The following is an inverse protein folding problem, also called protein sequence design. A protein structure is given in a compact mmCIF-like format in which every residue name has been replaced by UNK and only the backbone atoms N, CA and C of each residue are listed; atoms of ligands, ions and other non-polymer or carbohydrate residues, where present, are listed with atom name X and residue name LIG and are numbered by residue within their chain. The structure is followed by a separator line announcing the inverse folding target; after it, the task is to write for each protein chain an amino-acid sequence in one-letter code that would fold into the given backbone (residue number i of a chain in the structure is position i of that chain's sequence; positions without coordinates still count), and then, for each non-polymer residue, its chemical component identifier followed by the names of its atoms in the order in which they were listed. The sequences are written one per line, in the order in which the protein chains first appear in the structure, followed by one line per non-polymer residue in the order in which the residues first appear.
data_IF_537183462220
#
_entry.id   IF_537183462220
#
_cell.length_a   1.000
_cell.length_b   1.000
_cell.length_c   1.000
_cell.angle_alpha   90.00
_cell.angle_beta   90.00
_cell.angle_gamma   90.00
#
_symmetry.space_group_name_H-M   'P 1'
#
loop_
_entity.id
_entity.type
_entity.pdbx_description
1 polymer ?
#
# COMPACT_ATOMS: atom_id res chain seq x y z
N UNK A 1 -41.16 39.46 -33.15
CA UNK A 1 -41.42 38.52 -31.44
C UNK A 1 -40.86 37.16 -31.11
N UNK A 2 -39.66 37.58 -31.69
CA UNK A 2 -38.45 36.05 -31.43
C UNK A 2 -37.47 35.94 -30.74
N UNK A 3 -36.78 36.90 -30.19
CA UNK A 3 -35.54 37.41 -29.50
C UNK A 3 -34.98 37.07 -27.90
N UNK A 4 -36.50 37.46 -27.24
CA UNK A 4 -36.29 36.90 -25.90
C UNK A 4 -36.17 35.08 -25.90
N UNK A 5 -36.88 34.26 -26.72
CA UNK A 5 -36.78 32.99 -26.33
C UNK A 5 -35.70 32.29 -27.41
N UNK A 6 -34.53 33.09 -27.62
CA UNK A 6 -33.30 32.04 -27.81
C UNK A 6 -32.32 32.46 -26.42
N UNK A 7 -32.25 33.47 -26.06
CA UNK A 7 -31.62 33.62 -24.70
C UNK A 7 -31.52 32.49 -23.92
N UNK A 8 -33.23 32.46 -23.40
CA UNK A 8 -32.96 31.36 -22.25
C UNK A 8 -33.03 30.41 -22.72
N UNK A 9 -33.13 29.79 -23.73
CA UNK A 9 -32.32 28.70 -24.25
C UNK A 9 -31.34 28.32 -23.75
N UNK A 10 -30.46 29.19 -24.42
CA UNK A 10 -28.89 28.94 -24.25
C UNK A 10 -28.50 29.22 -22.37
N UNK A 11 -29.16 29.55 -21.28
CA UNK A 11 -28.62 29.33 -20.59
C UNK A 11 -29.28 28.40 -19.86
N UNK A 12 -29.88 27.93 -20.31
CA UNK A 12 -30.52 26.68 -19.73
C UNK A 12 -29.84 25.12 -19.84
N UNK A 13 -29.71 25.13 -21.54
CA UNK A 13 -28.83 23.84 -21.67
C UNK A 13 -27.33 24.09 -21.15
N UNK A 14 -26.43 25.61 -20.64
CA UNK A 14 -25.26 25.59 -20.10
C UNK A 14 -25.79 24.95 -18.33
N UNK A 15 -26.84 25.43 -17.83
CA UNK A 15 -27.07 25.02 -16.79
C UNK A 15 -27.31 23.34 -16.45
N UNK A 16 -27.70 23.32 -17.80
CA UNK A 16 -28.07 21.37 -17.46
C UNK A 16 -26.87 20.99 -17.75
N UNK A 17 -25.87 21.16 -18.77
CA UNK A 17 -24.57 21.03 -18.81
C UNK A 17 -23.37 20.46 -17.27
N UNK A 18 -23.77 21.58 -16.49
CA UNK A 18 -23.47 22.12 -15.31
C UNK A 18 -23.51 20.83 -14.42
N UNK A 19 -24.88 20.75 -14.26
CA UNK A 19 -25.83 19.79 -13.17
C UNK A 19 -25.04 18.27 -13.96
N UNK A 20 -25.24 17.60 -14.91
CA UNK A 20 -24.87 16.56 -15.51
C UNK A 20 -23.44 16.57 -15.32
N UNK A 21 -22.21 17.26 -15.10
CA UNK A 21 -20.90 17.35 -14.82
C UNK A 21 -20.64 17.19 -13.28
N UNK A 22 -21.43 17.60 -12.63
CA UNK A 22 -21.48 17.55 -11.12
C UNK A 22 -21.97 15.93 -10.90
N UNK A 23 -23.16 15.26 -11.39
CA UNK A 23 -23.74 13.85 -11.22
C UNK A 23 -22.37 12.81 -11.26
N UNK A 24 -21.91 13.28 -12.64
CA UNK A 24 -20.77 11.81 -13.13
C UNK A 24 -19.40 12.10 -12.38
N UNK A 25 -19.32 13.53 -11.62
CA UNK A 25 -17.99 13.53 -10.93
C UNK A 25 -18.48 12.87 -9.60
N UNK A 26 -19.54 12.97 -9.20
CA UNK A 26 -19.98 12.19 -8.15
C UNK A 26 -20.01 10.77 -7.96
N UNK A 27 -20.55 10.07 -9.29
CA UNK A 27 -20.48 9.12 -9.62
C UNK A 27 -19.21 8.63 -9.45
N UNK A 28 -18.14 9.14 -9.95
CA UNK A 28 -17.19 8.96 -9.84
C UNK A 28 -16.29 8.76 -8.77
N UNK A 29 -16.55 9.48 -7.96
CA UNK A 29 -16.16 9.26 -6.33
C UNK A 29 -16.72 7.75 -5.85
N UNK A 30 -17.66 7.54 -6.31
CA UNK A 30 -18.13 5.95 -5.76
C UNK A 30 -17.48 4.57 -6.42
N UNK A 31 -16.60 4.92 -7.45
CA UNK A 31 -15.65 3.79 -8.25
C UNK A 31 -14.61 3.56 -7.20
N UNK A 32 -14.66 2.22 -6.47
CA UNK A 32 -13.75 1.43 -5.40
C UNK A 32 -12.23 1.81 -6.02
N UNK A 33 -11.68 2.77 -5.34
CA UNK A 33 -10.30 2.72 -5.58
C UNK A 33 -9.71 1.20 -5.49
N UNK A 34 -9.18 0.92 -6.67
CA UNK A 34 -8.92 -0.24 -6.87
C UNK A 34 -8.14 -0.89 -5.96
N UNK A 35 -8.73 -2.18 -4.68
CA UNK A 35 -7.95 -2.58 -3.76
C UNK A 35 -6.36 -2.93 -4.48
N UNK A 36 -5.21 -2.52 -4.47
CA UNK A 36 -3.86 -3.30 -4.74
C UNK A 36 -3.64 -4.47 -3.71
N UNK A 37 -3.68 -5.77 -4.24
CA UNK A 37 -3.61 -6.82 -3.09
C UNK A 37 -2.31 -6.70 -3.09
N UNK A 38 -1.43 -6.03 -2.01
CA UNK A 38 -0.57 -6.36 -1.39
C UNK A 38 0.03 -7.21 -1.30
N UNK A 39 0.24 -8.41 -2.46
CA UNK A 39 0.83 -9.49 -2.14
C UNK A 39 2.39 -9.47 -2.35
N UNK A 40 3.32 -9.60 -1.35
CA UNK A 40 4.52 -9.37 -1.60
C UNK A 40 5.06 -10.49 -3.21
N UNK A 41 6.02 -10.05 -3.50
CA UNK A 41 6.34 -10.55 -4.73
C UNK A 41 7.50 -11.75 -4.14
N UNK A 42 7.85 -12.50 -5.31
CA UNK A 42 8.59 -13.35 -4.88
C UNK A 42 10.25 -12.78 -4.43
N UNK A 43 11.40 -13.21 -4.09
CA UNK A 43 12.58 -12.45 -3.72
C UNK A 43 13.25 -12.54 -4.87
N UNK A 44 14.36 -11.15 -5.46
CA UNK A 44 14.73 -10.85 -6.44
C UNK A 44 16.24 -12.04 -6.27
N UNK A 45 16.77 -12.14 -7.74
CA UNK A 45 18.42 -12.31 -6.74
C UNK A 45 19.06 -11.56 -6.26
N UNK A 46 18.93 -10.35 -6.28
CA UNK A 46 19.50 -9.50 -5.64
C UNK A 46 19.34 -8.90 -4.00
N UNK A 47 18.20 -9.31 -3.39
CA UNK A 47 17.84 -9.42 -2.29
C UNK A 47 18.46 -10.85 -1.28
N UNK A 48 18.94 -11.60 -2.12
CA UNK A 48 19.66 -13.37 -1.53
C UNK A 48 21.04 -12.60 -0.93
N UNK A 49 21.49 -11.97 -2.11
CA UNK A 49 23.10 -11.07 -2.33
C UNK A 49 23.27 -10.07 -1.08
N UNK A 50 21.84 -9.04 -0.94
CA UNK A 50 22.17 -8.01 0.28
C UNK A 50 21.54 -9.15 1.13
N UNK A 51 21.21 -10.06 1.52
CA UNK A 51 21.26 -10.73 3.23
C UNK A 51 22.28 -11.37 3.37
N UNK A 52 22.93 -12.05 2.59
CA UNK A 52 24.37 -12.53 2.82
C UNK A 52 25.45 -11.24 2.68
N UNK A 53 25.15 -10.40 2.65
CA UNK A 53 26.41 -9.32 2.57
C UNK A 53 26.16 -8.36 4.01
N UNK A 54 24.99 -8.30 4.67
CA UNK A 54 24.45 -7.91 5.55
C UNK A 54 24.71 -8.74 6.95
N UNK A 55 24.47 -10.17 6.88
CA UNK A 55 24.75 -10.84 7.43
C UNK A 55 26.09 -10.96 8.10
N UNK A 56 26.90 -11.40 6.73
CA UNK A 56 28.43 -11.18 6.73
C UNK A 56 29.28 -9.60 7.78
N UNK A 57 28.64 -8.50 7.67
CA UNK A 57 29.16 -7.15 7.91
C UNK A 57 28.12 -7.58 9.21
N UNK A 58 27.07 -7.97 9.94
CA UNK A 58 26.74 -8.19 11.22
C UNK A 58 27.87 -8.82 11.86
N UNK A 59 28.56 -10.30 11.75
CA UNK A 59 29.26 -11.21 11.94
C UNK A 59 30.51 -10.45 12.34
N UNK A 60 30.97 -9.82 11.43
CA UNK A 60 32.45 -9.70 11.48
C UNK A 60 32.47 -7.52 11.87
N UNK A 61 31.52 -7.05 11.90
CA UNK A 61 31.37 -5.63 11.88
C UNK A 61 30.74 -5.29 13.27
N UNK A 62 29.76 -5.99 14.10
CA UNK A 62 28.67 -5.27 14.90
C UNK A 62 29.78 -5.38 16.17
N UNK A 63 29.81 -4.31 17.00
CA UNK A 63 30.50 -3.64 18.07
C UNK A 63 30.45 -5.04 19.09
N UNK A 64 28.87 -5.26 19.37
CA UNK A 64 28.52 -6.26 20.32
C UNK A 64 29.81 -7.81 20.51
N UNK A 65 30.30 -7.71 19.01
CA UNK A 65 30.97 -9.04 19.31
C UNK A 65 30.27 -10.42 18.61
N UNK A 66 28.96 -10.41 18.83
CA UNK A 66 27.83 -11.86 18.78
C UNK A 66 27.68 -12.01 17.48
N UNK A 67 28.40 -13.19 17.47
CA UNK A 67 27.81 -13.99 16.10
C UNK A 67 26.00 -14.06 15.43
N UNK A 68 26.03 -14.29 14.50
CA UNK A 68 24.70 -14.93 13.70
C UNK A 68 24.88 -16.00 14.12
N UNK A 69 23.85 -16.79 14.90
CA UNK A 69 24.04 -18.39 15.22
C UNK A 69 22.34 -18.24 15.87
N UNK A 70 22.04 -19.44 16.16
CA UNK A 70 20.89 -19.96 16.81
C UNK A 70 20.02 -19.34 17.14
N UNK A 71 20.73 -18.38 18.77
CA UNK A 71 20.08 -17.62 19.59
C UNK A 71 19.34 -16.36 19.06
N UNK A 72 20.56 -15.62 17.76
CA UNK A 72 20.22 -14.31 17.15
C UNK A 72 19.03 -14.65 16.38
N UNK A 73 19.23 -16.13 15.81
CA UNK A 73 18.15 -15.72 14.42
C UNK A 73 16.98 -16.36 15.12
N UNK A 74 16.53 -17.46 16.31
CA UNK A 74 14.93 -17.13 16.73
C UNK A 74 14.97 -15.87 17.62
N UNK A 75 15.71 -14.83 18.62
CA UNK A 75 15.12 -13.52 18.65
C UNK A 75 14.95 -12.57 17.44
N UNK A 76 15.79 -12.70 15.98
CA UNK A 76 15.26 -11.83 15.02
C UNK A 76 14.40 -12.49 14.64
N UNK A 77 13.53 -13.83 14.42
CA UNK A 77 12.38 -14.43 14.07
C UNK A 77 11.19 -13.42 15.00
N UNK A 78 11.27 -14.07 16.57
CA UNK A 78 10.62 -13.08 17.16
C UNK A 78 10.05 -11.68 17.09
N UNK A 79 11.26 -10.65 17.10
CA UNK A 79 11.05 -9.73 16.63
C UNK A 79 10.49 -9.10 15.23
N UNK A 80 10.87 -10.14 14.15
CA UNK A 80 9.90 -9.87 12.84
C UNK A 80 8.76 -10.36 13.16
N UNK A 81 8.08 -11.22 13.99
CA UNK A 81 6.68 -11.20 14.09
C UNK A 81 5.98 -10.60 14.94
N UNK A 82 6.58 -9.95 15.74
CA UNK A 82 6.06 -8.49 16.62
C UNK A 82 5.94 -7.22 15.88
N UNK A 83 7.00 -7.03 14.95
CA UNK A 83 6.57 -6.20 14.09
C UNK A 83 6.02 -6.05 12.71
N UNK A 84 5.49 -7.24 12.27
CA UNK A 84 4.99 -7.54 10.93
C UNK A 84 3.28 -7.82 11.63
N UNK A 85 3.29 -8.03 13.01
CA UNK A 85 1.57 -8.40 13.35
C UNK A 85 1.81 -8.05 14.44
N UNK A 86 1.94 -6.48 15.23
CA UNK A 86 2.01 -6.43 16.49
C UNK A 86 0.96 -6.43 17.32
N UNK A 87 -0.50 -6.62 16.76
CA UNK A 87 -2.11 -6.63 17.41
C UNK A 87 -2.50 -8.10 17.30
N UNK A 88 -1.64 -9.18 17.10
CA UNK A 88 -2.03 -10.30 16.70
C UNK A 88 -3.28 -10.89 16.09
N UNK A 89 -3.59 -9.76 14.60
CA UNK A 89 -4.95 -10.03 14.01
C UNK A 89 -4.71 -10.98 12.76
N UNK A 90 -3.77 -11.30 12.10
CA UNK A 90 -3.75 -11.74 11.09
C UNK A 90 -3.18 -13.27 11.24
N UNK A 91 -2.21 -13.75 12.06
CA UNK A 91 -1.77 -15.02 12.32
C UNK A 91 -2.56 -15.56 13.45
N UNK A 92 -2.29 -16.64 13.69
CA UNK A 92 -2.53 -18.13 14.05
C UNK A 92 -1.76 -18.43 15.51
N UNK A 93 -1.77 -19.21 16.14
CA UNK A 93 -0.62 -19.93 16.84
C UNK A 93 0.53 -20.89 16.42
N UNK A 94 -0.59 -21.78 15.52
CA UNK A 94 -0.74 -22.94 14.79
C UNK A 94 0.48 -22.29 13.71
N UNK A 95 0.59 -21.09 12.86
CA UNK A 95 1.31 -20.97 11.79
C UNK A 95 2.97 -20.09 12.32
N UNK A 96 3.22 -20.05 14.03
CA UNK A 96 4.58 -19.25 14.35
C UNK A 96 5.24 -20.46 14.77
#
# INVERSE_FOLDING_TARGET
MNRFAVESNCRSARRLSLWGLTIVMGLASLLPAARTLARPGQPRETDRRIALLVSTLMDRRHLSGMRVNNTVSERAMNMFFETLDPLKLYFLQSDI
#
